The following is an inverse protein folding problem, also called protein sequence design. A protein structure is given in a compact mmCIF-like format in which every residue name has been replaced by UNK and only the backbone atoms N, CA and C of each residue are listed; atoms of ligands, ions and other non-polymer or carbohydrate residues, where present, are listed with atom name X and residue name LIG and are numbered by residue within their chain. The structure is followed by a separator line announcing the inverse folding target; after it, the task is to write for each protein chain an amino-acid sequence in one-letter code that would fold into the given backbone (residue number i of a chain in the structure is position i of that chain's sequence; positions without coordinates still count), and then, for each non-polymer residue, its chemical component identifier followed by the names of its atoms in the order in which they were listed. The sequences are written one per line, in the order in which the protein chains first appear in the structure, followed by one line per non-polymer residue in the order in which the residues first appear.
data_IF_446096917914
#
_entry.id   IF_446096917914
#
_cell.length_a   1.000
_cell.length_b   1.000
_cell.length_c   1.000
_cell.angle_alpha   90.00
_cell.angle_beta   90.00
_cell.angle_gamma   90.00
#
_symmetry.space_group_name_H-M   'P 1'
#
loop_
_entity.id
_entity.type
_entity.pdbx_description
1 polymer ?
#
# COMPACT_ATOMS: atom_id res chain seq x y z
N UNK A 1 -6.89 24.05 -33.93
CA UNK A 1 -7.10 24.88 -32.57
C UNK A 1 -8.86 23.95 -31.84
N UNK A 2 -8.55 22.84 -31.42
CA UNK A 2 -9.48 21.98 -30.53
C UNK A 2 -9.39 22.17 -28.95
N UNK A 3 -10.62 22.67 -27.67
CA UNK A 3 -10.55 23.04 -26.93
C UNK A 3 -10.35 21.73 -25.92
N UNK A 4 -9.21 21.66 -25.05
CA UNK A 4 -9.07 20.68 -24.10
C UNK A 4 -10.43 20.33 -23.41
N UNK A 5 -10.58 19.34 -22.94
CA UNK A 5 -11.44 18.52 -22.63
C UNK A 5 -10.73 17.93 -21.12
N UNK A 6 -11.10 19.10 -20.67
CA UNK A 6 -10.59 18.85 -19.30
C UNK A 6 -11.20 17.78 -18.41
N UNK A 7 -10.81 16.35 -18.27
CA UNK A 7 -11.39 15.35 -17.36
C UNK A 7 -11.57 15.82 -15.92
N UNK A 8 -12.73 16.18 -15.60
CA UNK A 8 -12.77 16.70 -14.15
C UNK A 8 -12.64 15.17 -13.54
N UNK A 9 -11.36 14.66 -13.20
CA UNK A 9 -11.32 13.47 -12.30
C UNK A 9 -12.20 13.36 -10.87
N UNK A 10 -12.84 12.17 -11.19
CA UNK A 10 -13.84 12.28 -10.35
C UNK A 10 -13.16 12.56 -8.62
N UNK A 11 -13.68 13.52 -7.37
CA UNK A 11 -13.27 14.14 -6.18
C UNK A 11 -12.46 12.43 -5.61
N UNK A 12 -11.02 12.42 -5.65
CA UNK A 12 -10.22 11.03 -4.98
C UNK A 12 -11.38 11.57 -3.70
N UNK A 13 -11.33 9.82 -3.32
CA UNK A 13 -12.17 9.61 -2.16
C UNK A 13 -11.10 9.67 -1.12
N UNK A 14 -11.18 10.80 -0.32
CA UNK A 14 -10.21 11.00 0.96
C UNK A 14 -9.51 9.98 1.32
N UNK A 15 -8.18 9.78 0.91
CA UNK A 15 -7.81 8.50 1.18
C UNK A 15 -5.99 8.90 1.76
N UNK A 16 -5.46 7.76 2.01
CA UNK A 16 -3.93 8.14 2.60
C UNK A 16 -3.47 8.44 1.23
N UNK A 17 -2.62 8.81 0.54
CA UNK A 17 -1.40 8.87 -0.50
C UNK A 17 -0.86 8.28 -0.60
N UNK A 18 -0.17 7.50 0.54
CA UNK A 18 0.53 6.07 0.31
C UNK A 18 -0.41 4.82 0.62
N UNK A 19 -1.03 4.61 1.41
CA UNK A 19 -1.47 3.51 1.31
C UNK A 19 -2.93 3.10 0.51
N UNK A 20 -3.51 4.38 0.54
CA UNK A 20 -4.63 4.69 0.15
C UNK A 20 -5.93 3.84 0.42
N UNK A 21 -5.59 3.91 2.26
CA UNK A 21 -6.71 3.50 3.11
C UNK A 21 -8.02 5.35 3.13
N UNK A 22 -8.89 4.25 3.19
CA UNK A 22 -10.29 5.36 3.18
C UNK A 22 -9.75 5.65 4.57
N UNK A 23 -10.27 7.59 4.84
CA UNK A 23 -10.30 7.95 5.30
C UNK A 23 -9.91 9.81 5.14
N UNK A 24 -10.19 10.46 6.12
CA UNK A 24 -9.49 11.90 5.95
C UNK A 24 -8.39 12.23 6.67
N UNK A 25 -7.16 12.66 5.27
CA UNK A 25 -6.02 12.83 5.97
C UNK A 25 -5.64 14.05 5.19
N UNK A 26 -6.41 15.14 5.12
CA UNK A 26 -6.51 16.61 5.00
C UNK A 26 -5.41 16.55 3.50
N UNK A 27 -5.22 17.72 2.89
CA UNK A 27 -4.63 18.23 1.46
C UNK A 27 -3.48 17.69 1.49
N UNK A 28 -2.63 17.69 0.76
CA UNK A 28 -1.27 17.50 0.68
C UNK A 28 -0.52 18.74 0.14
N UNK A 29 0.52 19.06 1.53
CA UNK A 29 1.31 19.95 1.44
C UNK A 29 2.53 20.05 1.67
N UNK A 30 3.52 19.79 0.46
CA UNK A 30 4.79 19.82 -0.14
C UNK A 30 5.79 20.01 0.97
N UNK A 31 5.16 21.00 2.01
CA UNK A 31 6.16 21.93 3.19
C UNK A 31 5.83 20.91 3.97
N UNK A 32 4.83 20.37 4.46
CA UNK A 32 4.18 19.99 5.78
C UNK A 32 4.87 18.16 5.79
N UNK A 33 5.88 18.10 5.83
CA UNK A 33 6.18 15.82 6.67
C UNK A 33 4.76 15.55 7.05
N UNK A 34 4.61 14.71 6.13
CA UNK A 34 3.15 13.07 6.78
C UNK A 34 1.95 13.90 6.25
N UNK A 35 1.96 15.26 5.72
CA UNK A 35 -0.06 16.01 4.64
C UNK A 35 -0.03 14.81 4.29
N UNK A 36 -1.43 14.14 4.44
CA UNK A 36 -1.96 13.16 3.74
C UNK A 36 -1.66 11.56 3.77
N UNK A 37 -1.15 11.95 5.11
CA UNK A 37 -0.99 10.54 5.35
C UNK A 37 -1.80 10.07 6.65
N UNK A 38 -2.16 8.46 6.70
CA UNK A 38 -2.70 7.96 7.87
C UNK A 38 -1.45 7.53 9.10
N UNK A 39 -1.91 7.20 10.14
CA UNK A 39 -1.26 7.48 11.06
C UNK A 39 0.15 6.01 10.81
N UNK A 40 -0.60 4.75 10.34
CA UNK A 40 0.51 3.81 9.81
C UNK A 40 1.13 4.09 9.20
N UNK A 41 1.30 5.21 7.97
CA UNK A 41 1.86 5.32 7.08
C UNK A 41 3.49 6.32 7.71
N UNK A 42 3.07 7.48 8.60
CA UNK A 42 3.23 7.79 9.63
C UNK A 42 4.61 6.95 10.42
N UNK A 43 3.73 6.20 10.78
CA UNK A 43 4.59 5.13 11.61
C UNK A 43 6.01 4.35 10.83
N UNK A 44 5.25 3.60 9.51
CA UNK A 44 6.02 2.93 8.92
C UNK A 44 7.18 3.92 8.22
N UNK A 45 6.69 5.09 8.42
CA UNK A 45 8.38 6.02 7.95
C UNK A 45 9.30 6.04 8.71
N UNK A 46 9.20 5.70 9.97
CA UNK A 46 10.11 5.66 10.98
C UNK A 46 10.80 4.15 11.07
N UNK A 47 12.62 4.43 11.53
CA UNK A 47 13.60 3.38 11.26
C UNK A 47 13.42 2.49 12.26
N UNK A 48 12.30 2.31 13.01
CA UNK A 48 12.14 1.83 14.33
C UNK A 48 11.55 0.37 13.95
N UNK A 49 11.38 -0.74 14.97
CA UNK A 49 10.82 -1.85 14.91
C UNK A 49 9.48 -1.92 14.36
N UNK A 50 8.36 -1.51 14.82
CA UNK A 50 7.16 -1.09 14.74
C UNK A 50 6.93 -0.30 13.53
N UNK A 51 8.01 0.40 13.09
CA UNK A 51 7.87 1.13 11.38
C UNK A 51 8.02 0.26 10.59
N UNK A 52 9.19 -0.76 10.65
CA UNK A 52 9.35 -1.80 9.63
C UNK A 52 8.35 -2.99 9.69
N UNK A 53 7.42 -2.99 10.52
CA UNK A 53 6.96 -4.01 11.28
C UNK A 53 5.28 -4.00 10.00
N UNK A 54 4.91 -2.17 10.56
CA UNK A 54 3.99 -1.42 9.53
C UNK A 54 3.98 -1.31 8.18
N UNK A 55 5.73 -1.65 7.77
CA UNK A 55 6.08 -0.90 6.00
C UNK A 55 5.86 -2.06 5.69
N UNK A 56 5.88 -3.57 6.11
CA UNK A 56 5.84 -4.57 5.59
C UNK A 56 4.33 -4.81 5.49
N UNK A 57 3.61 -5.14 6.82
CA UNK A 57 1.86 -5.07 6.14
C UNK A 57 1.05 -4.01 5.31
N UNK A 58 1.87 -3.18 5.39
CA UNK A 58 0.91 -1.66 4.08
C UNK A 58 1.34 -2.85 2.87
N UNK A 59 2.75 -2.70 2.51
CA UNK A 59 3.11 -3.41 1.02
C UNK A 59 2.45 -4.94 0.77
N UNK A 60 2.43 -5.50 2.20
CA UNK A 60 1.34 -6.76 1.78
C UNK A 60 0.08 -6.24 1.40
N UNK A 61 -0.84 -5.78 2.14
CA UNK A 61 -2.40 -4.81 1.61
C UNK A 61 -1.94 -4.55 -0.08
N UNK A 62 -0.77 -3.62 -0.22
CA UNK A 62 -0.80 -3.24 -1.73
C UNK A 62 -0.58 -4.08 -2.69
N UNK A 63 0.20 -5.37 -2.66
CA UNK A 63 0.28 -5.92 -3.53
C UNK A 63 -0.79 -7.46 -3.26
N UNK A 64 -1.49 -7.60 -2.32
CA UNK A 64 -2.95 -8.20 -2.95
C UNK A 64 -4.17 -7.43 -3.35
N UNK A 65 -4.19 -5.69 -3.05
CA UNK A 65 -4.79 -4.95 -3.74
C UNK A 65 -4.52 -4.85 -5.47
N UNK A 66 -3.14 -5.03 -5.62
CA UNK A 66 -2.93 -4.94 -7.34
C UNK A 66 -3.31 -5.98 -7.64
N UNK A 67 -3.47 -7.07 -6.60
CA UNK A 67 -3.33 -9.02 -7.26
C UNK A 67 -5.05 -8.99 -7.75
N UNK A 68 -5.54 -8.54 -6.23
CA UNK A 68 -7.56 -8.43 -6.63
C UNK A 68 -7.60 -7.58 -7.61
N UNK A 69 -7.74 -6.81 -8.29
CA UNK A 69 -7.42 -5.71 -9.74
C UNK A 69 -7.40 -6.22 -10.92
N UNK A 70 -6.59 -7.12 -10.69
CA UNK A 70 -6.25 -8.01 -12.19
C UNK A 70 -7.02 -8.24 -12.75
N UNK A 71 -7.41 -8.67 -13.90
CA UNK A 71 -8.27 -8.90 -14.94
C UNK A 71 -7.82 -10.19 -15.67
N UNK A 72 -8.39 -11.25 -14.74
CA UNK A 72 -7.96 -12.26 -15.27
C UNK A 72 -8.48 -12.83 -16.60
N UNK A 73 -9.03 -12.70 -17.16
CA UNK A 73 -9.49 -12.90 -18.58
C UNK A 73 -8.71 -12.72 -19.53
N UNK A 74 -7.91 -11.28 -19.01
CA UNK A 74 -7.02 -10.26 -20.44
C UNK A 74 -5.34 -10.63 -19.48
N UNK A 75 -5.70 -11.14 -18.41
CA UNK A 75 -4.29 -11.27 -18.00
C UNK A 75 -3.23 -12.51 -18.66
N UNK A 76 -1.88 -11.41 -18.60
CA UNK A 76 -1.02 -12.83 -19.81
C UNK A 76 -0.20 -13.58 -18.73
N UNK A 77 0.48 -14.92 -19.06
CA UNK A 77 1.29 -15.05 -18.61
C UNK A 77 1.96 -15.19 -17.10
N UNK A 78 2.91 -14.19 -17.76
CA UNK A 78 4.20 -13.00 -17.24
C UNK A 78 3.50 -12.55 -16.08
N UNK A 79 2.46 -11.76 -16.30
CA UNK A 79 1.58 -10.86 -15.64
C UNK A 79 0.51 -11.93 -14.18
N UNK A 80 0.61 -13.03 -14.85
CA UNK A 80 0.01 -13.51 -13.27
C UNK A 80 1.07 -14.36 -12.75
N UNK A 81 2.20 -14.66 -13.72
CA UNK A 81 3.37 -15.13 -12.74
C UNK A 81 4.12 -14.06 -12.21
N UNK A 82 4.36 -12.90 -12.42
CA UNK A 82 4.28 -11.83 -11.86
C UNK A 82 3.76 -11.32 -10.48
N UNK A 83 2.28 -11.54 -10.36
CA UNK A 83 1.63 -11.49 -9.13
C UNK A 83 1.39 -12.35 -7.99
N UNK A 84 1.81 -13.39 -8.27
CA UNK A 84 1.91 -14.75 -7.56
C UNK A 84 3.54 -14.83 -7.03
N UNK A 85 4.64 -14.30 -7.88
CA UNK A 85 5.93 -14.05 -7.10
C UNK A 85 5.68 -12.80 -6.35
N UNK A 86 5.09 -11.91 -6.35
CA UNK A 86 5.05 -10.64 -5.65
C UNK A 86 4.28 -11.49 -4.13
N UNK A 87 3.07 -11.79 -4.35
CA UNK A 87 2.29 -12.05 -3.48
C UNK A 87 3.13 -13.45 -2.47
N UNK A 88 3.74 -13.81 -2.82
CA UNK A 88 4.19 -14.88 -2.32
C UNK A 88 5.79 -14.69 -1.34
N UNK A 89 5.84 -13.73 -1.80
CA UNK A 89 7.41 -12.79 -1.04
C UNK A 89 6.82 -12.12 -0.21
N UNK A 90 5.37 -11.22 -0.39
CA UNK A 90 4.63 -10.45 0.71
C UNK A 90 4.34 -11.49 1.67
N UNK A 91 3.61 -12.55 1.36
CA UNK A 91 3.50 -13.86 2.49
C UNK A 91 4.44 -14.08 3.28
N UNK A 92 5.60 -14.58 2.71
CA UNK A 92 6.77 -14.87 3.30
C UNK A 92 7.73 -14.01 4.42
N UNK A 93 7.27 -12.33 4.10
CA UNK A 93 7.36 -10.81 4.83
C UNK A 93 6.97 -11.09 6.14
N UNK A 94 5.59 -11.22 6.22
CA UNK A 94 4.42 -11.59 7.26
C UNK A 94 4.53 -12.61 8.03
N UNK A 95 4.68 -13.85 7.37
CA UNK A 95 5.04 -14.79 8.06
C UNK A 95 6.49 -14.47 8.83
N UNK A 96 7.54 -14.08 8.50
CA UNK A 96 8.56 -13.62 9.64
C UNK A 96 8.24 -12.76 10.34
N UNK A 97 7.15 -11.89 10.11
CA UNK A 97 7.13 -10.82 11.16
C UNK A 97 6.25 -12.08 12.50
N UNK A 98 5.26 -12.45 12.17
CA UNK A 98 4.03 -13.36 13.32
C UNK A 98 4.88 -14.44 13.93
N UNK A 99 6.09 -15.33 13.16
CA UNK A 99 7.32 -16.10 13.36
C UNK A 99 8.01 -15.29 14.64
N UNK A 100 8.54 -14.30 14.40
CA UNK A 100 9.36 -13.83 15.59
C UNK A 100 8.34 -13.11 16.73
N UNK A 101 7.37 -13.52 17.12
CA UNK A 101 6.55 -12.53 18.18
C UNK A 101 5.89 -13.81 19.09
N UNK A 102 5.99 -15.52 18.39
CA UNK A 102 6.32 -16.63 18.96
C UNK A 102 7.10 -16.71 19.98
N UNK A 103 8.38 -16.32 19.49
CA UNK A 103 9.71 -16.63 20.07
C UNK A 103 9.81 -15.85 21.32
N UNK A 104 9.57 -15.05 21.27
CA UNK A 104 9.41 -14.31 22.73
C UNK A 104 8.45 -14.22 23.87
N UNK A 105 7.77 -14.92 23.77
CA UNK A 105 7.01 -15.87 24.80
C UNK A 105 7.74 -16.66 26.33
N UNK A 106 8.88 -16.54 26.28
CA UNK A 106 9.58 -16.91 28.13
C UNK A 106 9.85 -15.93 28.90
#
# INVERSE_FOLDING_TARGET
MTPLVETVAAPARPCCRLCAAPGEYGAILPSVPYSGLCQDCITAARPTRAGLEQAVVIVARQTLAEAEALALPLATPDELTYHVCVLKRSLCGMLQLFAVVKGNRR
#
